data_IF_594804471095
#
_entry.id   IF_594804471095
#
_cell.length_a   1.000
_cell.length_b   1.000
_cell.length_c   1.000
_cell.angle_alpha   90.00
_cell.angle_beta   90.00
_cell.angle_gamma   90.00
#
_symmetry.space_group_name_H-M   'P 1'
#
loop_
_entity.id
_entity.type
_entity.pdbx_description
1 polymer ?
#
# COMPACT_ATOMS: atom_id res chain seq x y z
N UNK A 1 -71.98 -37.00 -29.20
CA UNK A 1 -70.88 -37.89 -28.07
C UNK A 1 -70.28 -38.48 -28.54
N UNK A 2 -68.83 -37.86 -28.53
CA UNK A 2 -67.83 -38.25 -29.34
C UNK A 2 -68.62 -37.90 -31.18
N UNK A 3 -67.74 -37.31 -32.06
CA UNK A 3 -67.46 -37.15 -33.70
C UNK A 3 -67.91 -35.99 -34.07
N UNK A 4 -67.87 -35.36 -35.10
CA UNK A 4 -67.00 -35.65 -36.15
C UNK A 4 -66.24 -34.88 -37.41
N UNK A 5 -65.32 -34.62 -37.98
CA UNK A 5 -65.10 -34.25 -38.99
C UNK A 5 -65.12 -32.39 -39.60
N UNK A 6 -64.36 -31.58 -40.32
CA UNK A 6 -64.17 -31.63 -41.31
C UNK A 6 -62.92 -30.89 -42.32
N UNK A 7 -62.28 -31.51 -42.83
CA UNK A 7 -61.28 -31.26 -43.91
C UNK A 7 -61.72 -29.96 -44.55
N UNK A 8 -60.95 -28.94 -45.35
CA UNK A 8 -61.10 -29.11 -46.91
C UNK A 8 -59.93 -27.49 -47.04
N UNK A 9 -58.42 -27.78 -47.71
CA UNK A 9 -58.58 -27.14 -49.31
C UNK A 9 -58.23 -25.94 -49.21
N UNK A 10 -56.77 -25.65 -49.82
CA UNK A 10 -55.87 -24.36 -50.33
C UNK A 10 -56.16 -24.15 -50.96
N UNK A 11 -56.52 -21.90 -51.38
CA UNK A 11 -56.36 -21.22 -52.56
C UNK A 11 -55.00 -20.35 -52.10
N UNK A 12 -53.80 -20.54 -52.99
CA UNK A 12 -53.54 -19.06 -53.56
C UNK A 12 -54.04 -18.21 -54.00
N UNK A 13 -53.60 -16.78 -53.48
CA UNK A 13 -53.77 -15.83 -54.44
C UNK A 13 -53.35 -14.68 -53.93
N UNK A 14 -51.74 -14.09 -54.84
CA UNK A 14 -51.44 -12.41 -54.73
C UNK A 14 -51.73 -11.61 -53.99
N UNK A 15 -50.58 -11.30 -53.00
CA UNK A 15 -50.62 -9.81 -52.51
C UNK A 15 -49.01 -8.95 -52.98
N UNK A 16 -48.81 -8.00 -53.86
CA UNK A 16 -48.12 -7.24 -53.92
C UNK A 16 -46.71 -6.75 -52.83
N UNK A 17 -45.42 -6.40 -53.54
CA UNK A 17 -44.00 -6.12 -52.77
C UNK A 17 -44.58 -4.48 -52.74
N UNK A 18 -44.28 -3.92 -51.54
CA UNK A 18 -43.90 -2.59 -51.07
C UNK A 18 -43.10 -2.77 -50.01
N UNK A 19 -41.66 -2.11 -50.83
CA UNK A 19 -40.22 -2.12 -50.05
C UNK A 19 -40.77 -0.76 -49.50
N UNK A 20 -40.42 -0.41 -47.99
CA UNK A 20 -40.61 0.55 -47.28
C UNK A 20 -39.26 -0.16 -46.23
N UNK A 21 -38.04 0.32 -46.82
CA UNK A 21 -36.42 0.19 -45.73
C UNK A 21 -36.91 1.72 -44.82
N UNK A 22 -37.05 1.43 -43.69
CA UNK A 22 -36.94 2.10 -42.60
C UNK A 22 -36.10 1.33 -41.77
N UNK A 23 -34.82 1.05 -42.08
CA UNK A 23 -34.03 1.01 -40.79
C UNK A 23 -33.82 2.08 -40.00
N UNK A 24 -34.56 1.75 -39.01
CA UNK A 24 -34.84 2.69 -37.50
C UNK A 24 -33.08 2.09 -37.04
N UNK A 25 -32.48 2.61 -37.09
CA UNK A 25 -31.06 2.13 -36.27
C UNK A 25 -31.40 2.62 -34.98
N UNK A 26 -31.36 1.75 -34.20
CA UNK A 26 -31.68 1.80 -32.60
C UNK A 26 -30.40 2.30 -31.94
N UNK A 27 -30.81 4.22 -32.00
CA UNK A 27 -29.47 4.81 -31.47
C UNK A 27 -30.24 4.18 -30.01
N UNK A 28 -28.93 3.76 -29.58
CA UNK A 28 -29.19 3.16 -28.35
C UNK A 28 -29.65 3.65 -27.61
N UNK A 29 -31.04 3.11 -26.69
CA UNK A 29 -31.91 3.76 -25.31
C UNK A 29 -30.66 4.17 -24.66
N UNK A 30 -29.53 3.84 -24.34
CA UNK A 30 -28.04 4.46 -23.46
C UNK A 30 -27.65 5.36 -24.33
N UNK A 31 -27.36 5.63 -25.55
CA UNK A 31 -27.18 7.04 -25.81
C UNK A 31 -27.95 8.06 -25.84
N UNK A 32 -28.99 7.99 -25.76
CA UNK A 32 -30.19 8.96 -25.38
C UNK A 32 -30.02 9.33 -23.85
N UNK A 33 -29.88 8.21 -22.92
CA UNK A 33 -30.20 8.14 -21.35
C UNK A 33 -28.37 9.24 -21.19
N UNK A 34 -27.63 8.57 -22.23
CA UNK A 34 -25.99 9.46 -21.59
C UNK A 34 -26.37 10.61 -22.48
N UNK A 35 -27.26 11.23 -23.58
CA UNK A 35 -27.15 12.77 -23.49
C UNK A 35 -28.26 13.84 -22.68
N UNK A 36 -28.90 12.62 -22.05
CA UNK A 36 -30.26 13.34 -21.08
C UNK A 36 -29.41 13.55 -19.42
N UNK A 37 -28.47 12.65 -18.89
CA UNK A 37 -28.28 12.48 -18.17
C UNK A 37 -26.50 13.79 -18.19
N UNK A 38 -26.38 13.87 -19.03
CA UNK A 38 -24.83 14.76 -19.44
C UNK A 38 -25.76 16.07 -19.17
N UNK A 39 -27.21 16.16 -19.54
CA UNK A 39 -27.39 17.87 -19.55
C UNK A 39 -27.90 18.08 -18.52
N UNK A 40 -28.51 17.04 -17.70
CA UNK A 40 -29.26 16.67 -15.88
C UNK A 40 -27.82 16.48 -14.99
N UNK A 41 -27.01 16.75 -14.54
CA UNK A 41 -25.64 16.42 -14.04
C UNK A 41 -26.64 16.93 -12.52
N UNK A 42 -27.18 17.76 -12.25
CA UNK A 42 -27.03 18.15 -10.67
C UNK A 42 -28.19 16.56 -10.52
N UNK A 43 -29.14 16.73 -11.43
CA UNK A 43 -30.74 15.38 -11.30
C UNK A 43 -29.80 13.99 -10.88
N UNK A 44 -28.88 13.77 -11.69
CA UNK A 44 -28.23 12.65 -11.74
C UNK A 44 -27.89 12.76 -10.51
N UNK A 45 -26.73 13.39 -10.24
CA UNK A 45 -25.95 13.67 -8.95
C UNK A 45 -26.63 13.65 -7.48
N UNK A 46 -28.10 13.92 -7.64
CA UNK A 46 -29.30 13.79 -6.47
C UNK A 46 -29.83 12.38 -6.65
N UNK A 47 -29.80 11.87 -7.94
CA UNK A 47 -30.32 10.29 -7.98
C UNK A 47 -29.48 9.64 -7.46
N UNK A 48 -27.98 9.26 -7.76
CA UNK A 48 -26.93 8.70 -7.17
C UNK A 48 -26.67 9.08 -5.97
N UNK A 49 -27.07 9.81 -5.70
CA UNK A 49 -27.00 10.23 -3.82
C UNK A 49 -27.42 9.75 -3.20
N UNK A 50 -29.34 9.58 -3.88
CA UNK A 50 -30.34 8.87 -3.15
C UNK A 50 -30.32 7.32 -3.32
N UNK A 51 -29.83 7.08 -4.48
CA UNK A 51 -29.80 5.39 -4.69
C UNK A 51 -28.47 4.93 -3.06
N UNK A 52 -27.35 5.88 -3.12
CA UNK A 52 -26.20 5.69 -2.49
C UNK A 52 -27.18 5.73 -0.69
N UNK A 53 -27.62 6.51 -0.72
CA UNK A 53 -28.17 6.90 1.00
C UNK A 53 -29.67 6.01 1.42
N UNK A 54 -29.67 5.25 0.33
CA UNK A 54 -30.83 3.88 0.76
C UNK A 54 -29.89 2.49 0.46
N UNK A 55 -28.93 2.61 0.03
CA UNK A 55 -28.22 1.21 -0.28
C UNK A 55 -28.90 0.76 -1.46
N UNK A 56 -29.50 1.23 -2.41
CA UNK A 56 -30.19 0.61 -3.41
C UNK A 56 -29.24 0.21 -4.61
N UNK A 57 -28.52 -0.91 -4.57
CA UNK A 57 -27.40 -1.47 -5.52
C UNK A 57 -28.13 -2.00 -6.58
N UNK A 58 -29.14 -2.04 -7.34
CA UNK A 58 -30.07 -2.31 -8.27
C UNK A 58 -30.11 -0.77 -9.25
N UNK A 59 -30.70 0.23 -8.47
CA UNK A 59 -30.01 1.46 -8.61
C UNK A 59 -29.09 2.52 -9.18
N UNK A 60 -27.99 1.92 -8.54
CA UNK A 60 -26.47 2.31 -8.63
C UNK A 60 -26.07 1.63 -9.68
N UNK A 61 -26.09 0.43 -10.02
CA UNK A 61 -25.52 -0.55 -11.37
C UNK A 61 -26.30 0.06 -12.67
N UNK A 62 -27.25 0.32 -12.80
CA UNK A 62 -27.88 1.14 -13.89
C UNK A 62 -28.00 2.30 -13.94
N UNK A 63 -27.22 3.14 -12.89
CA UNK A 63 -26.75 4.26 -13.42
C UNK A 63 -24.75 4.24 -13.74
N UNK A 64 -24.45 3.21 -12.71
CA UNK A 64 -23.26 2.80 -13.54
C UNK A 64 -22.48 2.72 -14.71
N UNK A 65 -23.84 1.72 -15.45
CA UNK A 65 -23.71 0.90 -16.36
C UNK A 65 -24.03 2.13 -18.00
N UNK A 66 -24.02 3.32 -17.81
CA UNK A 66 -24.38 4.36 -18.16
C UNK A 66 -23.43 5.30 -18.89
N UNK A 67 -22.29 5.27 -17.94
CA UNK A 67 -20.89 5.72 -18.03
C UNK A 67 -20.82 6.94 -18.40
N UNK A 68 -22.03 7.61 -17.65
CA UNK A 68 -22.11 9.21 -16.77
C UNK A 68 -20.39 9.48 -16.37
N UNK A 69 -20.00 10.72 -16.96
CA UNK A 69 -19.03 11.24 -16.31
C UNK A 69 -19.73 11.90 -15.03
N UNK A 70 -19.32 11.44 -14.04
CA UNK A 70 -19.56 11.94 -12.57
C UNK A 70 -18.76 12.99 -12.44
N UNK A 71 -19.30 14.69 -12.25
CA UNK A 71 -18.09 15.90 -12.47
C UNK A 71 -18.07 15.71 -10.46
N UNK A 72 -17.00 16.21 -10.40
CA UNK A 72 -16.07 16.77 -8.88
C UNK A 72 -17.40 17.38 -8.30
N UNK A 73 -17.88 18.08 -8.03
CA UNK A 73 -18.81 18.97 -7.30
C UNK A 73 -19.72 17.74 -6.34
N UNK A 74 -19.84 16.73 -7.03
CA UNK A 74 -20.13 15.32 -5.74
C UNK A 74 -19.08 15.22 -4.88
N UNK A 75 -18.03 15.28 -4.77
CA UNK A 75 -17.14 15.64 -3.38
C UNK A 75 -17.73 15.93 -2.21
N UNK A 76 -18.58 16.11 -1.58
CA UNK A 76 -19.68 16.20 -0.47
C UNK A 76 -20.53 15.33 -0.45
N UNK A 77 -20.59 14.45 -0.88
CA UNK A 77 -21.53 13.37 -1.06
C UNK A 77 -21.38 11.99 -1.39
N UNK A 78 -20.50 11.56 -1.49
CA UNK A 78 -19.80 10.66 -1.70
C UNK A 78 -19.53 10.05 -0.37
N UNK A 79 -20.28 9.65 0.84
CA UNK A 79 -20.23 8.78 1.74
C UNK A 79 -20.08 7.51 1.39
N UNK A 80 -19.31 7.05 0.85
CA UNK A 80 -18.66 5.67 0.15
C UNK A 80 -19.37 4.83 0.86
N UNK A 81 -20.68 4.07 0.58
CA UNK A 81 -20.73 2.65 1.44
C UNK A 81 -19.25 1.95 0.85
N UNK A 82 -18.85 1.01 1.65
CA UNK A 82 -18.14 -0.12 0.51
C UNK A 82 -18.23 -0.96 -0.61
N UNK A 83 -19.57 -1.13 -0.24
CA UNK A 83 -20.48 -1.88 -1.68
C UNK A 83 -20.40 -0.94 -3.24
N UNK A 84 -20.14 0.32 -2.92
CA UNK A 84 -20.53 1.41 -4.40
C UNK A 84 -18.67 1.55 -4.61
N UNK A 85 -17.78 1.33 -3.59
CA UNK A 85 -16.31 1.32 -3.98
C UNK A 85 -15.95 -0.10 -5.17
N UNK A 86 -16.77 -0.93 -4.87
CA UNK A 86 -16.29 -2.33 -5.60
C UNK A 86 -16.81 -1.97 -7.04
N UNK A 87 -17.71 -1.59 -6.87
CA UNK A 87 -18.82 -1.04 -8.05
C UNK A 87 -18.08 0.00 -9.07
N UNK A 88 -17.64 0.89 -8.34
CA UNK A 88 -17.04 2.19 -8.94
C UNK A 88 -15.50 1.27 -9.65
N UNK A 89 -14.66 0.35 -8.81
CA UNK A 89 -13.50 -0.10 -9.37
C UNK A 89 -14.24 -0.98 -10.49
N UNK A 90 -15.18 -1.68 -10.34
CA UNK A 90 -15.44 -2.91 -11.40
C UNK A 90 -15.78 -2.29 -12.62
N UNK A 91 -16.61 -1.45 -12.28
CA UNK A 91 -16.87 -0.14 -14.10
C UNK A 91 -16.34 0.82 -14.36
N UNK A 92 -14.80 0.36 -14.31
CA UNK A 92 -12.78 1.41 -14.58
C UNK A 92 -13.19 3.08 -14.29
N UNK A 93 -13.31 3.57 -12.90
CA UNK A 93 -13.97 4.39 -12.32
C UNK A 93 -12.41 5.38 -12.74
N UNK A 94 -12.37 5.93 -13.63
CA UNK A 94 -10.89 7.21 -13.91
C UNK A 94 -10.07 7.37 -12.42
N UNK A 95 -8.57 7.12 -12.37
CA UNK A 95 -8.06 7.21 -11.20
C UNK A 95 -8.05 9.00 -10.97
N UNK A 96 -8.27 9.61 -11.95
CA UNK A 96 -8.93 10.87 -11.75
C UNK A 96 -10.18 11.53 -11.03
N UNK A 97 -10.54 10.76 -10.57
CA UNK A 97 -12.06 10.43 -9.93
C UNK A 97 -11.68 10.61 -8.32
N UNK A 98 -10.24 10.00 -8.02
CA UNK A 98 -9.50 10.14 -6.83
C UNK A 98 -8.66 10.52 -6.28
N UNK A 99 -8.42 11.65 -6.81
CA UNK A 99 -7.25 12.32 -6.92
C UNK A 99 -7.44 13.56 -5.54
N UNK A 100 -8.65 13.38 -5.02
CA UNK A 100 -8.53 13.84 -3.64
C UNK A 100 -8.65 13.31 -2.59
N UNK A 101 -7.72 12.44 -2.54
CA UNK A 101 -6.95 11.35 -1.25
C UNK A 101 -7.36 11.60 0.03
N UNK A 102 -7.60 13.24 0.48
CA UNK A 102 -8.43 13.89 1.74
C UNK A 102 -9.72 13.08 2.04
N UNK A 103 -10.38 12.92 0.83
CA UNK A 103 -12.07 12.84 0.93
C UNK A 103 -11.73 10.85 1.30
N UNK A 104 -10.70 10.29 0.81
CA UNK A 104 -10.98 8.64 0.98
C UNK A 104 -10.12 8.55 2.51
N UNK A 105 -9.23 9.47 3.16
CA UNK A 105 -9.05 9.52 4.29
C UNK A 105 -9.53 9.65 5.39
N UNK A 106 -10.71 10.62 5.20
CA UNK A 106 -11.90 11.04 5.72
C UNK A 106 -12.85 9.83 6.00
N UNK A 107 -12.71 9.06 4.53
CA UNK A 107 -13.87 7.49 4.91
C UNK A 107 -12.89 6.62 5.54
N UNK A 108 -11.73 6.53 5.58
CA UNK A 108 -10.71 5.73 6.66
C UNK A 108 -11.07 6.14 8.25
N UNK A 109 -10.97 7.43 8.99
CA UNK A 109 -11.57 8.07 9.98
C UNK A 109 -13.17 7.53 10.16
N UNK A 110 -13.92 7.88 9.16
CA UNK A 110 -14.89 7.38 9.96
C UNK A 110 -15.77 6.19 9.63
N UNK A 111 -15.23 4.95 9.19
CA UNK A 111 -15.29 3.42 9.60
C UNK A 111 -14.86 3.49 10.87
N UNK A 112 -16.43 2.67 10.95
CA UNK A 112 -16.40 2.07 12.56
C UNK A 112 -16.21 0.77 12.58
N UNK A 113 -15.76 -0.14 11.54
CA UNK A 113 -14.90 -1.14 11.75
C UNK A 113 -13.88 -1.37 11.18
N UNK A 114 -12.79 -2.05 11.52
CA UNK A 114 -11.71 -2.08 10.80
C UNK A 114 -11.64 -2.86 9.72
N UNK A 115 -12.33 -3.42 9.21
CA UNK A 115 -12.59 -4.78 8.25
C UNK A 115 -12.29 -3.31 6.87
N UNK A 116 -13.38 -2.38 7.31
CA UNK A 116 -13.84 -1.45 6.11
C UNK A 116 -12.61 -0.31 6.04
N UNK A 117 -12.53 -0.12 7.13
CA UNK A 117 -10.76 0.95 7.05
C UNK A 117 -10.00 -0.21 5.83
N UNK A 118 -9.71 -1.56 6.67
CA UNK A 118 -8.65 -1.83 5.94
C UNK A 118 -8.76 -2.46 4.14
N UNK A 119 -10.31 -2.68 3.76
CA UNK A 119 -10.24 -2.72 2.73
C UNK A 119 -10.27 -1.02 1.43
N UNK A 120 -10.90 -0.25 2.37
CA UNK A 120 -10.37 0.87 1.57
C UNK A 120 -8.75 1.44 1.58
N UNK A 121 -7.98 1.16 2.33
CA UNK A 121 -6.89 1.35 2.39
C UNK A 121 -5.81 0.25 1.77
N UNK A 122 -6.33 -1.19 0.92
CA UNK A 122 -6.01 -1.85 0.68
C UNK A 122 -5.91 -1.62 -0.98
N UNK A 123 -7.04 -1.29 -1.01
CA UNK A 123 -7.67 -0.73 -2.64
C UNK A 123 -6.59 0.58 -2.63
N UNK A 124 -6.45 1.89 -1.80
CA UNK A 124 -5.66 3.04 -1.65
C UNK A 124 -4.18 2.38 -2.34
N UNK A 125 -3.63 1.48 -1.39
CA UNK A 125 -2.25 0.72 -1.67
C UNK A 125 -2.53 0.23 -3.13
N UNK A 126 -3.15 -0.63 -3.54
CA UNK A 126 -2.84 -1.44 -4.66
C UNK A 126 -3.57 -0.72 -6.55
N UNK A 127 -4.27 0.81 -6.12
CA UNK A 127 -4.49 1.60 -7.38
C UNK A 127 -3.40 2.41 -7.16
N UNK A 128 -2.80 3.08 -6.17
CA UNK A 128 -2.14 3.76 -5.91
C UNK A 128 -1.24 3.50 -5.22
N UNK A 129 -0.77 2.73 -5.81
CA UNK A 129 1.05 2.09 -5.34
C UNK A 129 2.00 2.62 -4.97
N UNK A 130 1.50 4.13 -5.05
CA UNK A 130 2.70 5.40 -4.39
C UNK A 130 1.34 6.22 -3.67
N UNK A 131 0.98 5.88 -2.50
CA UNK A 131 0.76 6.43 -1.16
C UNK A 131 1.63 7.14 -0.95
N UNK A 132 2.31 8.26 -0.98
CA UNK A 132 3.27 8.93 -0.99
C UNK A 132 3.05 10.29 -0.60
N UNK A 133 3.68 11.28 0.40
CA UNK A 133 3.63 12.77 0.68
C UNK A 133 2.39 12.67 2.04
N UNK A 134 1.82 13.94 2.05
CA UNK A 134 1.42 14.05 3.43
C UNK A 134 0.07 13.54 3.63
N UNK A 135 -0.35 12.43 2.33
CA UNK A 135 -1.46 11.55 2.23
C UNK A 135 -1.00 10.17 3.19
N UNK A 136 -0.16 9.27 2.92
CA UNK A 136 0.72 8.36 3.84
C UNK A 136 0.94 8.82 5.32
N UNK A 137 1.16 10.42 5.68
CA UNK A 137 1.22 10.41 6.83
C UNK A 137 -0.13 10.69 7.55
N UNK A 138 -1.23 11.33 6.79
CA UNK A 138 -2.78 11.22 7.25
C UNK A 138 -3.03 9.69 7.57
N UNK A 139 -2.77 8.77 6.46
CA UNK A 139 -3.22 7.29 6.94
C UNK A 139 -2.42 6.94 8.05
N UNK A 140 -1.16 7.25 8.36
CA UNK A 140 -0.66 6.19 9.42
C UNK A 140 -1.16 7.17 10.91
N UNK A 141 -1.22 8.36 10.58
CA UNK A 141 -2.26 9.18 11.95
C UNK A 141 -3.29 8.07 12.51
N UNK A 142 -4.25 8.18 11.35
CA UNK A 142 -5.93 7.18 11.26
C UNK A 142 -5.15 6.21 11.81
N UNK A 143 -4.63 5.10 11.68
CA UNK A 143 -4.37 4.03 12.28
C UNK A 143 -3.49 4.06 13.45
N UNK A 144 -2.99 5.04 13.75
CA UNK A 144 -2.14 5.46 14.93
C UNK A 144 -3.52 5.45 15.69
N UNK A 145 -4.43 6.61 15.97
CA UNK A 145 -5.44 6.77 16.59
C UNK A 145 -6.39 5.90 16.74
N UNK A 146 -6.70 4.84 15.93
CA UNK A 146 -7.40 3.90 15.95
C UNK A 146 -6.73 2.39 16.61
N UNK A 147 -5.78 2.66 16.56
CA UNK A 147 -4.69 1.22 16.91
C UNK A 147 -4.57 0.06 15.98
N UNK A 148 -4.90 0.61 14.38
CA UNK A 148 -5.45 -0.31 13.76
C UNK A 148 -3.81 -1.63 12.95
N UNK A 149 -3.54 -2.04 14.27
CA UNK A 149 -2.07 -3.43 14.03
C UNK A 149 -2.14 -3.49 12.89
N UNK A 150 -3.14 -4.22 12.27
CA UNK A 150 -3.34 -5.04 10.72
C UNK A 150 -2.93 -4.19 9.95
N UNK A 151 -3.68 -2.87 9.57
CA UNK A 151 -3.33 -2.09 9.00
C UNK A 151 -2.25 -1.39 8.61
N UNK A 152 -1.55 -1.12 10.18
CA UNK A 152 0.12 -0.42 10.07
C UNK A 152 1.18 -1.69 9.75
N UNK A 153 0.89 -3.35 9.46
CA UNK A 153 1.51 -4.04 9.34
C UNK A 153 1.76 -4.17 7.55
N UNK A 154 0.07 -3.71 7.21
CA UNK A 154 -0.18 -3.60 5.55
C UNK A 154 0.71 -2.38 5.19
N UNK A 155 0.80 -1.18 6.07
CA UNK A 155 1.35 0.24 5.37
C UNK A 155 2.82 -0.39 5.61
N UNK A 156 3.48 -0.73 6.20
CA UNK A 156 4.95 -0.87 6.64
C UNK A 156 5.23 -1.96 5.39
N UNK A 157 4.49 -3.27 4.77
CA UNK A 157 4.96 -4.15 4.06
C UNK A 157 4.61 -3.53 2.85
N UNK A 158 4.15 -2.52 2.69
CA UNK A 158 3.99 -1.37 1.55
C UNK A 158 5.07 -0.55 0.93
N UNK A 159 6.45 -0.25 1.57
CA UNK A 159 7.03 0.95 1.81
C UNK A 159 6.77 2.08 2.46
N UNK A 160 5.27 1.99 3.05
CA UNK A 160 4.99 3.31 3.41
C UNK A 160 6.12 3.88 4.17
N UNK A 161 6.49 5.50 3.80
CA UNK A 161 7.49 5.68 4.78
C UNK A 161 7.06 6.25 5.91
N UNK A 162 7.63 5.53 7.43
CA UNK A 162 6.85 5.63 8.74
C UNK A 162 8.55 6.37 9.59
N UNK A 163 9.03 7.13 8.64
CA UNK A 163 9.85 8.07 9.52
C UNK A 163 9.34 9.51 8.80
N UNK A 164 7.94 10.21 9.07
CA UNK A 164 7.50 10.95 8.72
C UNK A 164 7.38 12.16 10.33
N UNK A 165 7.38 13.53 9.38
CA UNK A 165 7.33 14.44 10.51
C UNK A 165 5.75 14.88 10.54
N UNK A 166 5.31 14.49 11.93
CA UNK A 166 3.81 15.34 12.02
C UNK A 166 3.39 16.26 12.30
N UNK A 167 2.61 17.25 12.24
CA UNK A 167 1.72 18.40 12.27
C UNK A 167 2.49 19.20 14.03
N UNK A 168 2.91 18.15 14.73
CA UNK A 168 3.14 18.88 16.09
C UNK A 168 5.24 18.80 16.15
N UNK A 169 5.66 18.88 14.79
CA UNK A 169 7.01 18.86 14.10
C UNK A 169 8.02 17.84 14.71
N UNK A 170 7.37 16.74 15.62
CA UNK A 170 8.06 15.62 16.00
C UNK A 170 7.36 14.38 14.90
N UNK A 171 9.05 13.32 14.98
CA UNK A 171 8.61 12.28 14.22
C UNK A 171 7.42 11.79 15.11
N UNK A 172 7.00 11.06 13.61
CA UNK A 172 5.77 10.11 14.29
C UNK A 172 5.93 8.93 15.10
N UNK A 173 7.13 8.15 15.21
CA UNK A 173 7.72 7.46 16.51
C UNK A 173 7.79 8.05 17.49
N UNK A 174 8.27 9.43 17.74
CA UNK A 174 8.10 9.85 18.91
C UNK A 174 6.65 10.48 19.75
N UNK A 175 6.24 10.28 19.15
CA UNK A 175 4.29 10.77 19.26
C UNK A 175 4.24 9.42 19.98
N UNK A 176 4.44 8.34 19.27
CA UNK A 176 3.70 6.93 19.32
C UNK A 176 4.35 6.25 21.08
N UNK A 177 5.15 6.91 20.79
CA UNK A 177 6.23 6.06 22.48
C UNK A 177 6.10 6.92 23.54
N UNK A 178 5.27 8.02 23.16
CA UNK A 178 5.42 9.43 24.50
C UNK A 178 3.82 9.13 24.92
N UNK A 179 3.55 8.57 24.04
CA UNK A 179 1.61 8.06 23.89
C UNK A 179 1.61 7.52 25.22
N UNK A 180 1.52 8.07 26.58
CA UNK A 180 1.07 6.32 27.92
C UNK A 180 -0.51 6.24 27.93
N UNK A 181 -1.12 6.36 26.56
CA UNK A 181 -2.62 5.56 26.93
C UNK A 181 -2.67 4.71 27.66
N UNK A 182 -3.83 3.95 27.86
CA UNK A 182 -4.64 2.93 28.48
C UNK A 182 -4.35 1.90 28.24
N UNK A 183 -4.59 1.69 26.48
CA UNK A 183 -4.68 0.62 25.81
C UNK A 183 -3.09 0.08 25.87
N UNK A 184 -2.74 -1.38 25.58
CA UNK A 184 -1.65 -1.69 25.59
C UNK A 184 -1.19 -1.56 23.84
N UNK A 185 -0.31 -0.61 23.63
CA UNK A 185 -0.09 -1.04 22.26
C UNK A 185 1.56 -0.85 22.38
N UNK A 186 2.08 -2.11 22.68
CA UNK A 186 3.80 -2.68 22.77
C UNK A 186 3.57 -3.66 21.41
N UNK A 187 2.20 -3.97 20.69
CA UNK A 187 2.64 -4.48 19.22
C UNK A 187 2.68 -3.26 18.14
N UNK A 188 1.96 -2.67 18.33
CA UNK A 188 2.09 -1.28 17.36
C UNK A 188 3.58 -0.80 17.20
N UNK A 189 4.06 -0.49 18.41
CA UNK A 189 5.39 -0.23 18.60
C UNK A 189 6.51 -0.75 17.95
N UNK A 190 6.37 -2.62 18.32
CA UNK A 190 7.19 -3.72 17.48
C UNK A 190 6.96 -3.61 16.44
N UNK A 191 5.57 -3.31 15.42
CA UNK A 191 5.40 -3.15 14.11
C UNK A 191 6.05 -1.91 13.37
N UNK A 192 6.20 -0.99 14.18
CA UNK A 192 7.29 0.20 13.37
C UNK A 192 8.37 -0.41 13.66
N UNK A 193 9.03 -0.60 14.59
CA UNK A 193 10.63 -0.81 14.97
C UNK A 193 10.41 -2.14 14.05
N UNK A 194 9.76 -3.51 13.81
CA UNK A 194 10.41 -4.34 12.62
C UNK A 194 9.76 -3.50 11.36
N UNK A 195 9.19 -2.55 11.00
CA UNK A 195 9.10 -1.59 9.89
C UNK A 195 10.46 -0.66 9.57
N UNK A 196 11.44 -0.62 10.40
CA UNK A 196 13.30 -0.07 10.28
C UNK A 196 12.50 1.54 10.36
N UNK A 197 11.97 1.59 11.79
CA UNK A 197 11.78 3.45 12.13
C UNK A 197 13.04 3.24 12.51
N UNK A 198 13.68 4.63 11.79
CA UNK A 198 14.67 5.30 12.47
C UNK A 198 14.95 5.95 14.10
N UNK A 199 15.22 4.57 15.06
CA UNK A 199 15.59 5.07 16.80
C UNK A 199 16.84 5.79 16.50
N UNK A 200 17.49 6.47 15.97
CA UNK A 200 18.62 7.32 15.45
C UNK A 200 18.16 8.72 15.11
N UNK A 201 16.98 9.04 14.83
CA UNK A 201 16.45 10.53 14.60
C UNK A 201 15.95 11.21 16.08
N UNK A 202 16.09 12.20 15.94
CA UNK A 202 15.55 13.15 16.89
C UNK A 202 14.38 13.94 16.28
N UNK A 203 13.91 14.42 17.53
CA UNK A 203 12.44 15.05 17.77
C UNK A 203 12.93 16.78 17.35
N UNK A 204 12.12 17.54 17.61
CA UNK A 204 12.08 19.06 17.40
C UNK A 204 12.81 19.52 18.51
N UNK A 205 13.01 18.91 19.41
CA UNK A 205 13.67 19.55 21.16
C UNK A 205 15.17 18.41 20.72
N UNK A 206 15.68 17.82 19.84
CA UNK A 206 16.69 17.33 19.69
C UNK A 206 17.08 16.01 20.64
N UNK A 207 16.15 15.27 20.85
CA UNK A 207 16.24 13.81 21.87
C UNK A 207 15.60 12.82 21.18
N UNK A 208 16.06 11.93 21.24
CA UNK A 208 15.72 10.22 20.49
C UNK A 208 14.71 10.05 21.24
N UNK A 209 14.23 8.95 20.58
CA UNK A 209 12.97 8.39 20.66
C UNK A 209 12.89 7.54 22.29
N UNK A 210 14.33 7.22 22.53
CA UNK A 210 14.27 5.92 24.07
C UNK A 210 14.82 7.27 25.01
N UNK A 211 14.47 8.83 24.75
CA UNK A 211 14.69 9.78 25.83
C UNK A 211 13.08 10.05 26.17
N UNK A 212 12.16 10.58 25.43
CA UNK A 212 10.74 10.80 25.71
C UNK A 212 9.65 9.20 25.77
N UNK A 213 10.39 8.00 25.67
CA UNK A 213 9.60 7.12 25.54
C UNK A 213 8.99 7.05 26.75
N UNK A 214 7.62 6.46 26.93
CA UNK A 214 7.16 6.17 28.52
C UNK A 214 7.57 4.62 28.39
N UNK A 215 7.98 4.31 30.10
CA UNK A 215 8.26 3.33 30.68
C UNK A 215 7.57 1.84 29.97
N UNK A 216 6.47 2.01 29.74
CA UNK A 216 6.04 0.82 29.02
C UNK A 216 6.78 0.01 28.25
N UNK A 217 7.09 1.23 26.52
CA UNK A 217 7.37 1.11 25.93
C UNK A 217 8.83 1.09 25.61
N UNK A 218 9.60 1.25 26.33
CA UNK A 218 11.24 1.66 27.42
C UNK A 218 11.90 0.23 26.67
N UNK A 219 11.21 -0.89 27.42
CA UNK A 219 11.72 -2.28 27.34
C UNK A 219 11.89 -2.42 25.79
N UNK A 220 10.86 -2.80 25.02
CA UNK A 220 10.52 -2.70 23.37
C UNK A 220 11.91 -2.48 23.11
N UNK A 221 11.83 -1.16 23.27
CA UNK A 221 12.54 -0.24 22.18
C UNK A 221 14.11 -0.27 22.53
N UNK A 222 14.11 -0.56 24.06
CA UNK A 222 15.78 -1.22 24.32
C UNK A 222 16.17 -2.46 23.93
N UNK A 223 15.00 -3.71 23.72
CA UNK A 223 15.60 -4.51 23.25
C UNK A 223 15.96 -4.78 21.49
N UNK A 224 15.48 -3.47 20.72
CA UNK A 224 15.30 -3.52 19.45
C UNK A 224 16.78 -2.49 19.63
N UNK A 225 17.10 -1.78 20.15
CA UNK A 225 18.38 -1.17 20.05
C UNK A 225 19.54 -2.17 20.32
N UNK A 226 19.63 -3.62 21.15
CA UNK A 226 20.22 -4.54 21.34
C UNK A 226 20.41 -5.60 19.90
N UNK A 227 19.20 -5.94 19.55
CA UNK A 227 18.78 -6.32 18.48
C UNK A 227 19.99 -5.19 16.91
N UNK A 228 19.96 -3.97 17.31
CA UNK A 228 20.83 -3.49 16.20
C UNK A 228 21.93 -3.20 16.30
N UNK A 229 22.55 -3.12 17.84
CA UNK A 229 23.79 -3.47 18.12
C UNK A 229 24.32 -4.57 17.50
N UNK A 230 24.01 -5.70 18.02
CA UNK A 230 24.37 -7.11 17.46
C UNK A 230 24.15 -7.58 16.42
N UNK A 231 23.28 -6.90 15.57
CA UNK A 231 23.70 -7.01 13.56
C UNK A 231 24.30 -5.85 13.23
N UNK A 232 25.43 -5.39 14.03
CA UNK A 232 26.21 -4.16 13.66
C UNK A 232 25.48 -3.25 12.93
N UNK A 233 24.83 -3.08 13.42
CA UNK A 233 23.84 -1.96 12.79
C UNK A 233 24.19 -0.31 13.43
N UNK A 234 24.25 0.83 12.80
CA UNK A 234 24.72 1.94 13.56
C UNK A 234 23.71 2.41 14.21
N UNK A 235 24.25 2.98 15.31
CA UNK A 235 23.60 3.16 16.81
C UNK A 235 24.06 4.28 17.15
N UNK A 236 23.00 5.28 17.84
CA UNK A 236 23.21 6.75 17.79
C UNK A 236 24.23 6.60 19.75
N UNK A 237 25.13 7.04 19.78
CA UNK A 237 26.05 6.89 21.36
C UNK A 237 24.59 6.72 22.65
N UNK A 238 24.13 7.60 22.54
CA UNK A 238 23.35 8.23 23.36
C UNK A 238 22.23 6.33 23.53
N UNK A 239 21.63 6.42 22.62
CA UNK A 239 21.02 4.89 22.64
C UNK A 239 21.47 3.48 22.94
N UNK A 240 23.27 3.38 22.39
CA UNK A 240 24.14 2.59 23.01
C UNK A 240 24.30 2.23 24.60
N UNK A 241 24.35 3.79 24.81
CA UNK A 241 24.37 4.49 26.61
C UNK A 241 23.07 3.55 27.21
N UNK A 242 22.04 4.13 26.55
CA UNK A 242 21.04 3.57 27.46
C UNK A 242 20.59 1.84 27.95
N UNK A 243 21.42 0.95 26.79
CA UNK A 243 21.40 -0.53 26.75
C UNK A 243 22.57 -0.58 27.68
N UNK A 244 23.80 0.02 27.48
CA UNK A 244 24.67 -0.96 28.03
C UNK A 244 25.17 -1.39 29.04
N UNK A 245 24.56 -0.76 30.57
CA UNK A 245 24.99 -1.49 31.74
C UNK A 245 23.54 -1.92 31.86
N UNK A 246 22.62 -2.16 31.39
CA UNK A 246 21.18 -2.98 31.67
C UNK A 246 21.16 -4.43 32.11
N UNK A 247 21.26 -5.38 32.74
CA UNK A 247 21.41 -6.34 33.22
C UNK A 247 20.10 -7.11 33.07
N UNK A 248 18.89 -6.40 32.60
CA UNK A 248 17.89 -7.45 32.11
C UNK A 248 18.41 -7.80 31.04
N UNK A 249 19.10 -7.10 29.79
CA UNK A 249 19.24 -7.18 28.49
C UNK A 249 20.25 -8.56 28.21
N UNK A 250 20.93 -9.04 29.39
CA UNK A 250 22.15 -10.20 29.09
C UNK A 250 21.45 -11.07 28.43
N UNK A 251 20.74 -11.73 28.56
CA UNK A 251 19.95 -12.98 27.95
C UNK A 251 19.75 -12.71 26.40
N UNK A 252 18.72 -11.37 26.44
CA UNK A 252 18.41 -11.29 25.24
C UNK A 252 19.81 -11.06 24.08
N UNK A 253 20.81 -9.94 24.70
CA UNK A 253 21.80 -9.83 24.26
C UNK A 253 22.63 -11.30 23.33
N UNK A 254 23.12 -12.25 24.13
CA UNK A 254 23.18 -13.55 23.90
C UNK A 254 22.43 -14.30 22.86
N UNK A 255 20.72 -14.36 22.73
CA UNK A 255 19.76 -14.42 21.58
C UNK A 255 20.44 -14.27 20.58
N UNK A 256 20.54 -12.52 20.56
CA UNK A 256 20.95 -11.87 19.73
C UNK A 256 22.06 -11.87 18.82
N UNK A 257 23.42 -12.37 19.57
CA UNK A 257 24.61 -12.90 18.83
C UNK A 257 24.11 -14.38 18.51
N UNK A 258 23.91 -15.51 19.24
CA UNK A 258 23.42 -16.53 18.70
C UNK A 258 23.04 -16.37 17.12
N UNK A 259 21.79 -15.64 17.04
CA UNK A 259 21.02 -16.03 16.02
C UNK A 259 21.45 -14.65 14.63
N UNK A 260 22.25 -14.11 15.01
CA UNK A 260 23.38 -13.13 14.15
C UNK A 260 24.69 -14.00 13.42
N UNK A 261 25.01 -14.91 14.54
CA UNK A 261 26.23 -16.00 14.47
C UNK A 261 25.23 -17.17 13.14
N UNK A 262 24.36 -17.15 13.48
CA UNK A 262 23.98 -18.13 12.29
C UNK A 262 23.41 -17.46 11.19
N UNK A 263 22.78 -16.24 11.03
CA UNK A 263 22.57 -15.35 9.93
C UNK A 263 23.97 -15.52 9.25
N UNK A 264 25.07 -15.35 9.82
CA UNK A 264 26.42 -15.13 9.25
C UNK A 264 26.95 -16.49 8.60
N UNK A 265 26.66 -17.53 8.58
CA UNK A 265 26.85 -19.43 8.51
C UNK A 265 25.86 -19.61 7.19
N UNK A 266 24.96 -18.50 7.00
CA UNK A 266 23.41 -19.34 6.28
C UNK A 266 24.25 -18.36 5.13
N UNK A 267 25.09 -18.37 3.69
CA UNK A 267 24.53 -17.50 2.50
C UNK A 267 23.18 -17.54 1.92
N UNK A 268 22.77 -16.57 1.08
CA UNK A 268 21.19 -16.56 0.53
C UNK A 268 21.94 -17.27 -0.85
N UNK A 269 21.03 -18.04 -1.13
CA UNK A 269 21.35 -18.95 -2.54
C UNK A 269 21.39 -18.21 -3.78
N UNK A 270 22.90 -18.58 -4.68
CA UNK A 270 22.89 -17.36 -5.43
C UNK A 270 23.57 -16.41 -5.22
N UNK A 271 23.85 -16.03 -3.75
CA UNK A 271 24.46 -14.77 -3.88
C UNK A 271 25.70 -14.79 -2.70
N UNK A 272 26.80 -14.34 -2.48
CA UNK A 272 28.04 -14.38 -1.61
C UNK A 272 27.37 -13.12 -0.16
N UNK A 273 25.92 -12.67 -0.53
CA UNK A 273 25.31 -11.77 0.74
C UNK A 273 24.95 -12.85 1.82
N UNK A 274 25.43 -12.70 3.30
CA UNK A 274 24.43 -13.32 4.02
C UNK A 274 22.94 -12.38 4.53
N UNK A 275 22.44 -13.26 5.40
CA UNK A 275 21.66 -12.59 6.07
C UNK A 275 21.38 -11.27 6.90
N UNK A 276 23.02 -11.63 7.61
CA UNK A 276 23.58 -10.36 8.52
C UNK A 276 23.62 -9.23 7.65
N UNK A 277 24.09 -9.47 6.14
CA UNK A 277 24.91 -8.43 5.44
C UNK A 277 23.32 -7.56 4.96
N UNK A 278 22.51 -8.16 4.92
CA UNK A 278 20.71 -7.65 4.51
C UNK A 278 20.25 -6.94 5.80
N UNK A 279 20.83 -7.20 7.08
CA UNK A 279 20.93 -6.17 7.95
C UNK A 279 21.65 -5.17 8.05
N UNK A 280 22.69 -4.92 8.10
CA UNK A 280 23.55 -4.14 7.86
C UNK A 280 24.23 -2.98 6.93
N UNK A 281 24.24 -3.57 5.61
CA UNK A 281 24.70 -2.99 4.32
C UNK A 281 23.28 -1.98 4.04
N UNK A 282 23.37 -0.94 3.21
CA UNK A 282 22.75 -0.14 2.60
C UNK A 282 21.88 -0.68 1.59
N UNK A 283 20.14 -0.31 1.46
CA UNK A 283 19.23 -1.17 0.61
C UNK A 283 19.63 -1.26 -0.88
N UNK A 284 20.27 0.07 -1.06
CA UNK A 284 20.25 -0.12 -3.11
C UNK A 284 22.08 -1.00 -2.89
N UNK A 285 22.70 -0.96 -1.79
CA UNK A 285 23.58 -1.74 -2.27
C UNK A 285 22.96 -3.44 -2.29
N UNK A 286 22.57 -3.19 -1.40
CA UNK A 286 21.70 -4.79 -1.19
C UNK A 286 20.76 -5.47 -3.08
N UNK A 287 19.74 -4.20 -3.51
CA UNK A 287 19.11 -4.41 -4.16
C UNK A 287 19.98 -4.87 -5.68
N UNK A 288 21.10 -4.25 -5.57
CA UNK A 288 22.02 -4.59 -6.85
C UNK A 288 22.68 -5.80 -6.39
N UNK A 289 23.52 -5.97 -5.18
CA UNK A 289 23.88 -7.03 -5.10
C UNK A 289 22.82 -8.72 -4.82
N UNK A 290 22.12 -8.18 -4.74
CA UNK A 290 20.90 -9.79 -4.86
C UNK A 290 19.81 -9.90 -6.55
N UNK A 291 20.74 -8.78 -7.04
CA UNK A 291 19.76 -8.58 -8.94
C UNK A 291 19.56 -10.47 -8.62
N UNK A 292 20.16 -11.75 -8.25
CA UNK A 292 20.03 -12.79 -9.27
C UNK A 292 19.34 -13.89 -7.71
N UNK A 293 19.45 -13.65 -6.49
CA UNK A 293 18.39 -14.19 -5.57
C UNK A 293 17.03 -14.44 -6.04
N UNK A 294 16.42 -15.31 -5.66
CA UNK A 294 14.93 -15.03 -4.97
C UNK A 294 14.33 -14.97 -4.10
N UNK A 295 14.22 -13.37 -4.35
CA UNK A 295 13.77 -13.33 -2.73
C UNK A 295 12.71 -13.54 -2.36
N UNK A 296 11.28 -13.82 -3.10
CA UNK A 296 10.53 -14.83 -2.72
C UNK A 296 10.95 -16.23 -1.94
N UNK A 297 11.58 -16.35 -2.50
CA UNK A 297 11.74 -17.91 -1.78
C UNK A 297 12.41 -17.72 -0.25
N UNK A 298 13.29 -16.74 -0.17
CA UNK A 298 14.21 -15.91 1.05
C UNK A 298 13.03 -15.33 2.06
N UNK A 299 12.20 -14.66 1.22
CA UNK A 299 10.89 -14.14 2.41
C UNK A 299 9.83 -15.24 2.90
N UNK A 300 9.79 -16.69 2.35
CA UNK A 300 8.87 -17.37 2.52
C UNK A 300 9.83 -18.59 3.85
N UNK A 301 10.65 -18.77 3.71
CA UNK A 301 11.35 -20.09 4.65
C UNK A 301 12.48 -19.88 5.42
N UNK A 302 13.26 -18.95 4.92
CA UNK A 302 14.77 -18.93 6.13
C UNK A 302 14.41 -17.79 7.15
N UNK A 303 13.97 -16.67 6.73
CA UNK A 303 13.29 -15.65 7.89
C UNK A 303 12.78 -16.21 8.96
N UNK A 304 12.06 -17.09 9.01
CA UNK A 304 11.55 -17.76 10.16
C UNK A 304 12.40 -18.54 11.27
N UNK A 305 13.22 -18.68 11.02
CA UNK A 305 14.42 -19.37 11.71
C UNK A 305 15.72 -18.08 12.57
N UNK A 306 14.89 -16.90 11.99
CA UNK A 306 15.46 -15.90 12.97
C UNK A 306 14.36 -15.01 13.43
N UNK A 307 13.87 -15.65 14.58
CA UNK A 307 12.70 -15.10 15.01
C UNK A 307 12.93 -13.56 15.86
N UNK A 308 13.84 -13.12 16.56
CA UNK A 308 14.52 -12.26 16.91
C UNK A 308 14.15 -10.90 15.49
N UNK A 309 15.28 -10.93 14.68
CA UNK A 309 15.18 -10.31 13.26
C UNK A 309 14.00 -10.97 12.49
N UNK A 310 13.06 -11.47 12.19
CA UNK A 310 12.29 -11.91 10.99
C UNK A 310 11.65 -10.39 10.73
N UNK A 311 11.03 -9.62 11.35
CA UNK A 311 9.94 -8.46 11.00
C UNK A 311 11.25 -7.13 10.34
N UNK A 312 12.83 -7.46 10.87
CA UNK A 312 13.41 -6.54 10.06
C UNK A 312 13.99 -7.02 8.78
N UNK A 313 14.21 -8.07 8.86
CA UNK A 313 14.55 -8.67 7.44
C UNK A 313 13.50 -8.77 7.01
N UNK A 314 12.20 -9.42 7.12
CA UNK A 314 11.24 -9.18 6.19
C UNK A 314 10.97 -7.88 5.60
N UNK A 315 10.85 -6.52 6.32
CA UNK A 315 10.95 -5.63 6.30
C UNK A 315 12.17 -5.08 4.76
N UNK A 316 13.30 -5.28 4.84
CA UNK A 316 14.71 -4.99 4.16
C UNK A 316 14.36 -5.76 3.06
N UNK A 317 13.40 -6.94 3.20
CA UNK A 317 13.76 -8.31 1.56
C UNK A 317 13.01 -7.21 0.83
N UNK A 318 11.65 -7.32 1.38
CA UNK A 318 10.62 -6.45 0.99
C UNK A 318 10.88 -5.30 -0.01
N UNK A 319 11.53 -4.08 0.74
CA UNK A 319 12.58 -2.78 0.48
C UNK A 319 13.11 -3.26 -0.64
N UNK A 320 14.20 -4.26 -0.59
CA UNK A 320 15.41 -4.41 -1.25
C UNK A 320 14.69 -5.21 -3.04
N UNK A 321 13.31 -6.12 -2.60
CA UNK A 321 12.51 -6.36 -3.96
C UNK A 321 11.58 -5.46 -4.70
N UNK A 322 10.76 -4.19 -4.30
CA UNK A 322 10.62 -3.59 -5.06
C UNK A 322 11.56 -2.57 -5.24
N UNK A 323 12.75 -2.58 -4.93
CA UNK A 323 14.16 -1.80 -5.67
C UNK A 323 14.50 -2.06 -6.95
N UNK A 324 14.62 -3.72 -6.71
CA UNK A 324 14.85 -4.65 -8.31
C UNK A 324 14.01 -4.76 -8.95
N UNK A 325 12.61 -4.16 -8.90
CA UNK A 325 11.62 -4.28 -9.57
C UNK A 325 11.94 -2.86 -10.62
N UNK A 326 11.93 -1.51 -9.82
CA UNK A 326 12.47 -0.26 -10.25
C UNK A 326 13.83 -0.51 -10.97
N UNK A 327 14.68 -1.17 -10.58
CA UNK A 327 16.29 -1.28 -11.17
C UNK A 327 16.33 -2.32 -12.91
N UNK A 328 15.03 -3.37 -12.54
CA UNK A 328 14.68 -3.88 -13.67
C UNK A 328 13.89 -3.06 -14.81
N UNK A 329 12.86 -2.00 -14.48
CA UNK A 329 12.20 -1.54 -15.12
C UNK A 329 12.84 -0.39 -16.19
N UNK A 330 14.07 -0.06 -16.02
CA UNK A 330 14.88 0.99 -16.14
C UNK A 330 15.90 0.05 -17.19
N UNK A 331 15.92 -1.31 -17.49
CA UNK A 331 16.89 -1.95 -18.07
C UNK A 331 17.08 -1.09 -19.84
N UNK A 332 16.30 -0.62 -20.52
CA UNK A 332 16.00 0.06 -21.61
C UNK A 332 17.59 1.39 -21.67
N UNK A 333 17.34 1.99 -20.33
CA UNK A 333 18.19 2.98 -19.96
C UNK A 333 19.23 2.49 -19.92
N UNK A 334 19.47 1.55 -19.10
CA UNK A 334 20.90 0.73 -18.67
C UNK A 334 21.42 0.00 -20.15
N UNK A 335 20.68 -0.71 -21.28
CA UNK A 335 21.11 -0.51 -22.62
C UNK A 335 21.92 0.64 -23.06
N UNK A 336 21.13 1.66 -22.73
CA UNK A 336 21.63 2.75 -23.54
C UNK A 336 22.88 3.45 -23.10
N UNK A 337 23.38 3.09 -21.66
CA UNK A 337 24.35 3.28 -20.62
C UNK A 337 25.61 2.42 -21.14
N UNK A 338 25.15 1.19 -20.93
CA UNK A 338 26.03 -0.03 -20.93
C UNK A 338 27.06 0.33 -21.86
N UNK A 339 26.68 0.92 -23.14
CA UNK A 339 27.93 0.65 -24.56
C UNK A 339 29.08 1.91 -24.10
N UNK A 340 28.41 3.03 -22.92
CA UNK A 340 29.58 4.01 -22.81
C UNK A 340 30.31 3.72 -21.66
N UNK A 341 29.94 3.06 -20.19
CA UNK A 341 30.37 3.28 -19.15
C UNK A 341 30.42 1.54 -18.50
N UNK A 342 31.75 1.55 -17.43
CA UNK A 342 32.02 0.44 -17.30
C UNK A 342 30.89 -0.23 -16.05
N UNK A 343 30.61 -1.37 -15.99
CA UNK A 343 29.45 -2.19 -15.17
C UNK A 343 29.68 -1.49 -13.26
N UNK A 344 30.93 -1.63 -12.80
CA UNK A 344 31.50 -0.79 -11.43
C UNK A 344 30.75 0.59 -11.43
N UNK A 345 30.66 1.39 -12.13
CA UNK A 345 30.56 3.05 -12.42
C UNK A 345 28.67 2.66 -12.19
N UNK A 346 28.28 1.96 -13.50
CA UNK A 346 26.48 1.87 -13.34
C UNK A 346 25.96 1.31 -11.73
N UNK A 347 26.46 0.54 -11.28
CA UNK A 347 26.48 -0.01 -10.02
C UNK A 347 26.95 1.30 -9.14
N UNK A 348 27.68 1.83 -8.82
CA UNK A 348 27.74 2.77 -8.17
C UNK A 348 26.99 3.85 -8.50
N UNK A 349 26.36 4.58 -9.83
CA UNK A 349 25.37 5.13 -10.07
C UNK A 349 24.11 5.05 -9.23
N UNK A 350 24.05 3.70 -9.33
CA UNK A 350 22.47 3.25 -8.97
C UNK A 350 22.02 3.40 -7.56
N UNK A 351 23.81 2.96 -6.64
CA UNK A 351 23.74 2.91 -5.21
C UNK A 351 22.94 4.43 -4.99
N UNK A 352 23.31 5.93 -5.70
CA UNK A 352 22.78 7.21 -5.62
C UNK A 352 21.64 7.75 -5.87
N UNK A 353 20.68 6.63 -6.90
CA UNK A 353 19.66 6.81 -7.32
C UNK A 353 18.47 6.48 -6.38
N UNK A 354 17.54 7.85 -5.97
CA UNK A 354 16.52 7.17 -5.32
C UNK A 354 15.45 6.39 -5.92
N UNK A 355 14.30 5.75 -5.34
CA UNK A 355 13.58 5.14 -5.58
C UNK A 355 12.35 6.09 -6.54
N UNK A 356 12.22 7.19 -6.44
CA UNK A 356 11.82 8.66 -7.35
C UNK A 356 13.05 8.67 -8.64
N UNK A 357 13.81 9.16 -8.27
CA UNK A 357 14.63 9.00 -9.48
C UNK A 357 14.40 7.88 -10.46
N UNK A 358 15.08 6.58 -9.97
CA UNK A 358 14.63 5.14 -11.01
C UNK A 358 13.14 5.37 -11.47
N UNK A 359 12.01 5.55 -10.86
CA UNK A 359 10.99 6.02 -11.21
C UNK A 359 10.83 7.11 -12.61
N UNK A 360 11.41 7.79 -12.64
CA UNK A 360 11.53 8.78 -13.26
C UNK A 360 12.23 8.35 -14.46
N UNK A 361 13.04 7.90 -14.74
CA UNK A 361 14.17 7.28 -15.70
C UNK A 361 13.46 6.09 -16.17
N UNK A 362 12.24 5.50 -15.35
CA UNK A 362 11.45 4.30 -16.17
C UNK A 362 10.62 4.68 -16.92
N UNK A 363 10.09 6.40 -16.99
CA UNK A 363 9.29 6.58 -17.92
C UNK A 363 9.96 7.10 -19.42
N UNK A 364 11.25 7.08 -19.24
CA UNK A 364 11.97 7.37 -20.74
C UNK A 364 12.22 6.02 -21.31
#
# INVERSE_FOLDING_TARGET
MIEILHDHSDVEDSYPEAESSIESKPVSVLHCLRKFLEINNDRYVKRITRAIRYKDTELIDSLLLCRVKISTSTEKILMVTTLLLDKLIKHGGSSKFWANSSDLIHHVLLCKEEHEAMRIIFFLIKRYAKIHGPYANEIVNVVEMRNFEHILKLLVRNNININFIQYSNDLFFHTVVKNNSAADRTNFVQTLLDGGVDINATNSSNELAIEVCCDKYKKVLKKHIVNLIAAGCYVAKKNCEAVKDDDELINHRNECDTEVLKMKNAPTEDSNITLDKVLSLNIYTLAVGLTHADLDELLYFDINTYPIYRGLLYYRLSHISVRQMLLNSIDTFEKTLLFELPFTFIFKLYSYLTDQNLQLLAVF
#
